data_IF_642988782075
#
_entry.id   IF_642988782075
#
_cell.length_a   1.000
_cell.length_b   1.000
_cell.length_c   1.000
_cell.angle_alpha   90.00
_cell.angle_beta   90.00
_cell.angle_gamma   90.00
#
_symmetry.space_group_name_H-M   'P 1'
#
loop_
_entity.id
_entity.type
_entity.pdbx_description
1 polymer ?
#
# COMPACT_ATOMS: atom_id res chain seq x y z
N UNK A 1 -3.69 33.68 7.45
CA UNK A 1 -3.17 32.85 7.70
C UNK A 1 -3.72 31.50 8.39
N UNK A 2 -3.11 29.85 8.28
CA UNK A 2 -3.81 28.95 8.75
C UNK A 2 -4.02 28.21 9.66
N UNK A 3 -5.50 28.37 10.45
CA UNK A 3 -5.60 28.32 11.82
C UNK A 3 -4.40 26.86 12.47
N UNK A 4 -4.62 26.83 13.85
CA UNK A 4 -3.97 25.17 14.13
C UNK A 4 -4.78 24.33 13.75
N UNK A 5 -5.95 24.11 13.44
CA UNK A 5 -6.70 23.42 13.17
C UNK A 5 -6.54 23.14 11.44
N UNK A 6 -5.97 23.89 10.53
CA UNK A 6 -5.89 23.63 9.28
C UNK A 6 -4.22 22.62 9.05
N UNK A 7 -3.19 23.08 9.98
CA UNK A 7 -2.34 22.37 10.44
C UNK A 7 -2.69 20.62 10.75
N UNK A 8 -3.41 20.57 11.90
CA UNK A 8 -4.16 19.47 12.57
C UNK A 8 -4.69 18.31 11.02
N UNK A 9 -5.53 19.34 10.47
CA UNK A 9 -6.17 18.64 9.29
C UNK A 9 -5.09 18.12 7.97
N UNK A 10 -3.97 18.44 7.72
CA UNK A 10 -3.14 18.65 6.86
C UNK A 10 -2.25 17.24 7.11
N UNK A 11 -1.73 17.58 9.03
CA UNK A 11 -1.34 16.38 9.66
C UNK A 11 -2.04 15.17 9.40
N UNK A 12 -2.97 14.78 9.91
CA UNK A 12 -3.77 13.85 9.46
C UNK A 12 -4.23 13.07 8.36
N UNK A 13 -4.86 14.22 7.07
CA UNK A 13 -4.71 13.68 6.11
C UNK A 13 -3.07 13.30 5.54
N UNK A 14 -2.01 13.82 5.59
CA UNK A 14 -0.87 13.70 5.12
C UNK A 14 0.08 11.98 5.79
N UNK A 15 -0.72 12.80 7.01
CA UNK A 15 0.66 11.40 7.84
C UNK A 15 -0.40 9.93 8.34
N UNK A 16 -1.43 10.29 8.60
CA UNK A 16 -2.20 9.36 9.28
C UNK A 16 -2.82 9.02 8.16
N UNK A 17 -3.41 9.32 7.21
CA UNK A 17 -4.40 8.40 6.20
C UNK A 17 -3.94 8.41 4.75
N UNK A 18 -2.75 9.17 4.15
CA UNK A 18 -2.19 8.96 2.96
C UNK A 18 -1.06 7.57 3.10
N UNK A 19 -0.48 7.75 4.29
CA UNK A 19 0.56 6.87 4.44
C UNK A 19 0.45 5.06 4.69
N UNK A 20 -0.50 5.15 5.64
CA UNK A 20 -1.07 3.60 5.46
C UNK A 20 -1.73 2.90 3.89
N UNK A 21 -2.79 4.09 3.55
CA UNK A 21 -3.32 4.11 2.40
C UNK A 21 -2.37 3.34 0.83
N UNK A 22 -1.29 4.08 1.07
CA UNK A 22 -0.40 4.30 0.12
C UNK A 22 0.30 3.34 0.02
N UNK A 23 0.85 2.48 1.52
CA UNK A 23 2.27 1.87 1.48
C UNK A 23 0.94 0.20 1.10
N UNK A 24 0.14 0.20 2.18
CA UNK A 24 -0.80 -0.90 1.07
C UNK A 24 -1.30 -1.06 -0.11
N UNK A 25 -1.61 0.38 -0.45
CA UNK A 25 -2.31 -0.09 -2.18
C UNK A 25 -0.71 -0.61 -2.67
N UNK A 26 0.23 -0.60 -2.63
CA UNK A 26 1.74 -0.40 -3.48
C UNK A 26 1.82 -2.29 -3.13
N UNK A 27 1.86 -2.70 -1.89
CA UNK A 27 2.01 -4.03 -1.50
C UNK A 27 1.07 -4.60 -2.13
N UNK A 28 -0.54 -4.73 -2.08
CA UNK A 28 -1.52 -5.27 -2.73
C UNK A 28 -1.06 -5.45 -4.13
N UNK A 29 -0.28 -4.41 -4.86
CA UNK A 29 -0.28 -4.23 -6.15
C UNK A 29 1.07 -4.90 -6.21
N UNK A 30 2.23 -5.52 -5.28
CA UNK A 30 3.39 -6.16 -5.40
C UNK A 30 2.58 -7.70 -5.37
N UNK A 31 1.80 -7.95 -4.57
CA UNK A 31 1.21 -9.66 -4.54
C UNK A 31 0.85 -9.76 -5.79
N UNK A 32 -0.36 -9.00 -6.55
CA UNK A 32 -0.69 -9.15 -7.33
C UNK A 32 0.69 -9.36 -8.56
N UNK A 33 1.43 -8.78 -8.89
CA UNK A 33 2.61 -8.80 -9.25
C UNK A 33 3.47 -9.92 -9.00
N UNK A 34 3.68 -10.02 -8.24
CA UNK A 34 3.82 -11.70 -7.31
C UNK A 34 2.93 -13.41 -8.26
N UNK A 35 2.19 -13.00 -8.33
CA UNK A 35 1.25 -14.46 -8.69
C UNK A 35 1.05 -14.06 -10.22
N UNK A 36 1.71 -12.75 -10.97
CA UNK A 36 1.70 -12.68 -12.83
C UNK A 36 3.06 -12.68 -13.11
N UNK A 37 4.06 -12.40 -12.67
CA UNK A 37 5.29 -12.63 -12.91
C UNK A 37 6.07 -13.11 -12.17
N UNK A 38 5.94 -13.62 -11.18
CA UNK A 38 7.05 -14.61 -10.08
C UNK A 38 7.84 -13.63 -9.25
N UNK A 39 8.55 -14.10 -8.38
CA UNK A 39 9.51 -13.39 -7.18
C UNK A 39 10.51 -12.20 -8.10
N UNK A 40 11.25 -12.46 -9.67
CA UNK A 40 11.67 -11.51 -10.17
C UNK A 40 11.11 -10.49 -10.94
N UNK A 41 9.52 -10.38 -10.81
CA UNK A 41 8.73 -9.71 -11.32
C UNK A 41 8.21 -8.46 -10.24
N UNK A 42 8.08 -8.80 -8.45
CA UNK A 42 7.88 -7.93 -7.85
C UNK A 42 8.71 -7.67 -6.75
N UNK A 43 8.30 -6.87 -6.19
CA UNK A 43 8.97 -6.12 -5.07
C UNK A 43 8.52 -6.91 -3.37
N UNK A 44 8.23 -7.86 -3.31
CA UNK A 44 7.42 -8.56 -2.16
C UNK A 44 8.69 -8.56 -1.07
N UNK A 45 9.24 -7.49 -0.43
CA UNK A 45 10.04 -7.41 0.62
C UNK A 45 9.46 -8.58 1.81
N UNK A 46 10.18 -8.82 2.75
CA UNK A 46 10.10 -8.86 4.09
C UNK A 46 10.82 -8.71 5.03
N UNK A 47 10.06 -8.03 6.46
CA UNK A 47 10.79 -7.74 7.78
C UNK A 47 12.11 -8.19 7.97
N UNK A 48 12.50 -9.79 7.87
CA UNK A 48 13.03 -10.19 8.61
C UNK A 48 14.43 -10.07 7.49
N UNK A 49 14.19 -10.04 6.34
CA UNK A 49 15.20 -9.76 5.46
C UNK A 49 15.90 -8.35 5.72
N UNK A 50 14.87 -7.36 5.43
CA UNK A 50 15.25 -6.23 5.46
C UNK A 50 16.07 -5.39 6.60
N UNK A 51 15.26 -6.21 7.95
CA UNK A 51 15.98 -6.18 9.59
C UNK A 51 17.44 -6.68 8.86
N UNK A 52 17.72 -7.85 8.70
CA UNK A 52 19.12 -8.51 8.70
C UNK A 52 20.05 -7.43 7.60
N UNK A 53 19.61 -6.68 6.54
CA UNK A 53 20.19 -5.54 5.96
C UNK A 53 20.85 -4.59 7.28
N UNK A 54 19.62 -3.71 7.75
CA UNK A 54 20.04 -2.84 8.94
C UNK A 54 21.23 -3.12 9.67
N UNK A 55 20.98 -4.30 10.17
CA UNK A 55 21.84 -4.76 11.27
C UNK A 55 23.37 -5.03 10.58
N UNK A 56 23.44 -5.84 9.29
CA UNK A 56 25.23 -5.89 8.99
C UNK A 56 25.30 -4.67 8.56
N UNK A 57 24.54 -3.14 8.34
CA UNK A 57 25.12 -1.69 7.54
C UNK A 57 26.08 -1.39 8.84
N UNK A 58 27.42 -0.99 8.71
CA UNK A 58 28.29 0.02 9.66
C UNK A 58 27.96 0.62 9.71
N UNK A 59 27.79 1.48 11.32
CA UNK A 59 27.40 2.72 11.45
C UNK A 59 28.30 3.86 10.69
N UNK A 60 29.09 3.71 9.84
CA UNK A 60 29.84 4.60 9.07
C UNK A 60 28.55 5.16 7.92
N UNK A 61 27.95 4.26 7.54
CA UNK A 61 26.46 4.16 6.04
C UNK A 61 25.49 4.34 7.64
N UNK A 62 25.07 5.71 8.04
CA UNK A 62 24.48 5.98 8.94
C UNK A 62 22.82 6.44 8.26
N UNK A 63 22.72 7.30 7.09
CA UNK A 63 22.47 7.59 6.21
C UNK A 63 21.53 6.12 5.47
N UNK A 64 22.18 5.15 4.81
CA UNK A 64 21.38 4.13 4.61
C UNK A 64 21.05 3.34 5.87
N UNK A 65 21.69 2.89 6.79
CA UNK A 65 20.78 2.42 7.81
C UNK A 65 19.78 2.75 8.57
N UNK A 66 19.90 4.42 8.11
CA UNK A 66 18.14 5.10 8.78
C UNK A 66 17.10 4.49 7.53
N UNK A 67 17.15 4.37 6.58
CA UNK A 67 16.13 3.89 5.19
C UNK A 67 16.08 2.82 5.08
N UNK A 68 17.21 1.84 5.66
CA UNK A 68 16.37 0.43 6.21
C UNK A 68 15.96 0.07 7.69
N UNK A 69 15.82 1.24 8.49
CA UNK A 69 14.96 1.10 9.44
C UNK A 69 13.62 1.29 9.01
N UNK A 70 13.44 2.65 8.54
CA UNK A 70 12.31 2.82 7.79
C UNK A 70 11.53 2.02 7.34
N UNK A 71 12.17 1.05 6.27
CA UNK A 71 12.15 0.34 4.91
C UNK A 71 11.35 -1.03 6.30
N UNK A 72 11.92 -1.69 7.06
CA UNK A 72 11.94 -2.70 7.70
C UNK A 72 10.51 -2.56 8.29
N UNK A 73 10.77 -1.10 9.24
CA UNK A 73 9.07 -0.87 9.53
C UNK A 73 8.33 -0.70 8.98
N UNK A 74 8.38 -0.58 7.72
CA UNK A 74 6.95 -0.45 6.15
C UNK A 74 6.74 -1.82 6.33
N UNK A 75 7.82 -2.70 5.93
CA UNK A 75 7.38 -4.22 5.90
C UNK A 75 6.83 -4.90 6.94
N UNK A 76 6.88 -4.53 7.92
CA UNK A 76 6.20 -5.11 9.07
C UNK A 76 4.82 -4.95 9.24
N UNK A 77 4.85 -3.80 9.07
CA UNK A 77 3.12 -3.12 9.31
C UNK A 77 2.43 -3.48 7.91
N UNK A 78 3.16 -3.65 6.77
CA UNK A 78 2.22 -4.60 6.11
C UNK A 78 1.75 -5.61 5.90
N UNK A 79 3.25 -6.81 6.38
CA UNK A 79 3.03 -7.82 6.96
C UNK A 79 2.17 -8.34 8.39
N UNK A 80 2.06 -7.20 8.99
CA UNK A 80 1.02 -7.73 10.27
C UNK A 80 -0.41 -7.29 9.91
N UNK A 81 -0.59 -6.09 8.86
CA UNK A 81 -1.83 -5.94 8.30
C UNK A 81 -2.92 -6.85 6.96
N UNK A 82 -2.02 -8.02 6.59
CA UNK A 82 -2.10 -8.81 5.68
C UNK A 82 -2.28 -10.36 5.96
N UNK A 83 -2.37 -10.31 7.65
CA UNK A 83 -2.26 -12.10 8.15
C UNK A 83 -2.66 -13.07 7.21
N UNK A 84 -3.87 -12.67 6.57
CA UNK A 84 -4.17 -13.67 5.86
C UNK A 84 -3.49 -14.16 4.20
N UNK A 85 -2.70 -12.83 3.72
CA UNK A 85 -2.01 -13.07 3.02
C UNK A 85 -0.48 -13.98 2.95
N UNK A 86 -0.10 -13.43 4.28
CA UNK A 86 0.86 -14.31 4.97
C UNK A 86 1.10 -15.47 5.00
N UNK A 87 -0.26 -16.22 5.55
CA UNK A 87 -0.67 -17.88 5.92
C UNK A 87 -0.92 -18.15 3.81
N UNK A 88 -1.26 -18.19 2.92
CA UNK A 88 -1.11 -18.16 1.50
C UNK A 88 0.36 -18.04 1.27
N UNK A 89 1.05 -17.16 1.26
CA UNK A 89 2.19 -16.89 0.39
C UNK A 89 3.39 -17.80 1.19
N UNK A 90 3.45 -18.16 2.59
CA UNK A 90 4.14 -19.52 3.65
C UNK A 90 3.64 -20.45 2.98
N UNK A 91 2.08 -20.74 2.54
CA UNK A 91 2.03 -22.02 1.80
C UNK A 91 1.96 -22.55 0.68
N UNK A 92 2.17 -21.19 -0.36
CA UNK A 92 2.52 -21.15 -1.77
C UNK A 92 4.30 -21.61 -1.80
N UNK A 93 4.57 -21.07 -0.86
CA UNK A 93 6.26 -21.06 -1.03
C UNK A 93 6.51 -22.35 -0.70
N UNK A 94 5.63 -23.38 0.58
CA UNK A 94 5.74 -24.74 0.70
C UNK A 94 5.33 -25.38 -0.74
N UNK A 95 4.47 -25.32 -0.94
CA UNK A 95 3.77 -25.94 -2.28
C UNK A 95 5.35 -25.91 -3.26
N UNK A 96 5.41 -24.60 -3.77
CA UNK A 96 6.45 -24.32 -4.68
C UNK A 96 7.56 -25.10 -4.57
N UNK A 97 7.78 -25.86 -3.50
CA UNK A 97 9.00 -27.07 -3.18
C UNK A 97 8.48 -28.60 -3.34
N UNK A 98 7.63 -28.62 -3.53
CA UNK A 98 6.42 -29.86 -3.21
C UNK A 98 6.21 -30.17 -4.84
N UNK A 99 5.43 -29.51 -5.41
CA UNK A 99 4.81 -29.55 -6.75
C UNK A 99 5.22 -28.79 -7.68
N UNK A 100 4.93 -29.27 -9.07
CA UNK A 100 5.41 -29.00 -10.05
C UNK A 100 4.77 -27.45 -10.57
N UNK A 101 5.09 -26.65 -11.33
CA UNK A 101 4.40 -25.42 -11.42
C UNK A 101 3.00 -25.33 -12.49
N UNK A 102 3.11 -26.72 -13.24
CA UNK A 102 1.50 -26.80 -14.14
C UNK A 102 0.73 -26.93 -12.51
N UNK A 103 0.66 -27.73 -11.65
CA UNK A 103 0.02 -28.08 -11.22
C UNK A 103 -0.41 -27.00 -9.90
N UNK A 104 0.32 -26.16 -9.86
CA UNK A 104 0.08 -24.73 -9.25
C UNK A 104 -0.60 -23.97 -10.17
N UNK A 105 -0.28 -24.04 -11.43
CA UNK A 105 -0.66 -22.56 -11.98
C UNK A 105 -2.79 -22.98 -12.13
N UNK A 106 -3.52 -23.64 -11.80
CA UNK A 106 -4.89 -23.07 -11.30
C UNK A 106 -4.98 -22.06 -9.94
N UNK A 107 -4.63 -22.19 -9.08
CA UNK A 107 -4.48 -21.75 -8.37
C UNK A 107 -4.43 -20.65 -8.10
N UNK A 108 -3.00 -20.31 -8.78
CA UNK A 108 -2.25 -18.83 -9.34
C UNK A 108 -3.69 -18.26 -10.32
N UNK A 109 -3.91 -18.89 -11.04
CA UNK A 109 -4.91 -18.42 -11.86
C UNK A 109 -6.37 -17.20 -11.13
N UNK A 110 -6.52 -18.35 -10.45
CA UNK A 110 -7.88 -17.99 -9.07
C UNK A 110 -7.43 -17.15 -8.15
N UNK A 111 -6.37 -16.89 -8.02
CA UNK A 111 -5.85 -15.62 -7.14
C UNK A 111 -5.90 -14.79 -8.38
N UNK A 112 -5.64 -14.14 -9.41
CA UNK A 112 -4.81 -13.81 -10.15
C UNK A 112 -6.30 -13.00 -11.10
N UNK A 113 -7.76 -13.86 -10.97
CA UNK A 113 -9.11 -13.55 -11.50
C UNK A 113 -9.40 -12.86 -9.91
N UNK A 114 -9.05 -13.23 -9.28
CA UNK A 114 -9.73 -12.53 -7.69
C UNK A 114 -9.58 -11.25 -7.20
N UNK A 115 -8.00 -10.87 -7.77
CA UNK A 115 -7.26 -9.66 -7.68
C UNK A 115 -7.23 -8.62 -8.29
N UNK A 116 -7.27 -9.00 -9.85
CA UNK A 116 -7.16 -8.40 -11.10
C UNK A 116 -8.10 -7.33 -10.85
N UNK A 117 -9.81 -7.14 -10.60
CA UNK A 117 -10.46 -6.08 -10.27
C UNK A 117 -10.08 -5.12 -9.09
N UNK A 118 -9.32 -5.65 -8.01
CA UNK A 118 -9.02 -4.39 -7.27
C UNK A 118 -7.72 -3.88 -7.87
N UNK A 119 -6.89 -3.87 -8.49
CA UNK A 119 -5.89 -3.65 -9.31
C UNK A 119 -6.04 -2.12 -9.66
N UNK A 120 -7.19 -1.54 -10.06
CA UNK A 120 -7.42 0.05 -10.15
C UNK A 120 -7.13 0.62 -9.17
N UNK A 121 -8.27 0.05 -8.34
CA UNK A 121 -7.95 0.81 -6.82
C UNK A 121 -6.86 1.49 -6.57
N UNK A 122 -5.92 0.27 -6.28
CA UNK A 122 -4.57 0.36 -5.79
C UNK A 122 -4.04 1.70 -6.40
N UNK A 123 -4.34 1.92 -7.72
CA UNK A 123 -3.84 3.10 -8.11
C UNK A 123 -4.23 4.59 -7.72
N UNK A 124 -5.68 4.23 -7.27
CA UNK A 124 -6.51 5.62 -6.64
C UNK A 124 -5.85 6.02 -5.17
N UNK A 125 -5.40 4.82 -4.45
CA UNK A 125 -4.60 5.23 -3.00
C UNK A 125 -3.62 5.59 -3.46
N UNK A 126 -2.68 5.71 -4.41
CA UNK A 126 -1.34 6.10 -4.33
C UNK A 126 -1.25 7.52 -4.98
N UNK A 127 -0.33 8.55 -4.99
CA UNK A 127 0.60 9.53 -5.77
C UNK A 127 -1.01 10.49 -6.45
N UNK A 128 -1.20 9.63 -7.87
CA UNK A 128 -2.12 9.96 -8.73
C UNK A 128 -3.41 10.63 -8.83
N UNK A 129 -4.14 9.97 -8.21
CA UNK A 129 -5.47 10.50 -7.55
C UNK A 129 -5.94 11.58 -6.46
N UNK A 130 -4.30 11.57 -5.78
CA UNK A 130 -3.88 13.03 -5.04
C UNK A 130 -3.67 14.27 -5.89
N UNK A 131 -2.63 14.33 -6.91
CA UNK A 131 -2.67 14.93 -7.56
C UNK A 131 -3.79 15.82 -8.61
N UNK A 132 -4.72 14.57 -8.87
CA UNK A 132 -5.69 15.34 -9.82
C UNK A 132 -6.75 15.82 -8.69
N UNK A 133 -6.46 15.81 -7.38
CA UNK A 133 -7.43 15.97 -6.15
C UNK A 133 -7.25 17.99 -5.79
N UNK A 134 -5.58 17.76 -6.14
CA UNK A 134 -5.33 18.99 -5.55
C UNK A 134 -5.37 19.65 -6.47
N UNK A 135 -5.38 19.45 -8.10
CA UNK A 135 -5.51 20.70 -9.08
C UNK A 135 -7.27 20.73 -8.67
N UNK A 136 -8.12 19.57 -8.75
CA UNK A 136 -9.63 20.36 -8.98
C UNK A 136 -9.78 21.14 -7.70
N UNK A 137 -8.77 21.23 -6.62
CA UNK A 137 -9.13 21.43 -5.54
C UNK A 137 -8.44 23.27 -5.41
N UNK A 138 -7.67 23.49 -6.57
CA UNK A 138 -6.59 24.58 -6.75
C UNK A 138 -7.32 25.51 -7.89
N UNK A 139 -8.33 24.86 -8.76
CA UNK A 139 -9.32 24.96 -9.41
C UNK A 139 -10.68 25.52 -8.78
N UNK A 140 -10.80 24.77 -8.00
CA UNK A 140 -12.16 24.96 -7.29
C UNK A 140 -12.40 26.49 -6.24
N UNK A 141 -10.72 26.33 -5.83
CA UNK A 141 -10.58 27.72 -5.00
C UNK A 141 -10.56 28.65 -5.15
N UNK A 142 -9.86 28.72 -6.56
CA UNK A 142 -9.48 30.14 -7.62
C UNK A 142 -10.89 30.70 -8.30
N UNK A 143 -12.33 29.45 -8.44
CA UNK A 143 -13.30 30.13 -9.21
C UNK A 143 -14.39 30.27 -7.98
N UNK A 144 -13.93 30.36 -6.70
CA UNK A 144 -15.01 30.33 -5.10
C UNK A 144 -14.47 31.02 -4.90
N UNK A 145 -13.81 30.79 -3.72
CA UNK A 145 -13.29 31.17 -2.19
C UNK A 145 -11.75 30.29 -2.06
N UNK A 146 -11.08 30.83 -1.82
CA UNK A 146 -9.79 30.63 -1.19
C UNK A 146 -9.90 29.74 -0.22
N UNK A 147 -10.99 29.29 0.35
CA UNK A 147 -11.05 28.55 1.93
C UNK A 147 -11.56 27.22 1.02
N UNK A 148 -12.50 26.97 0.59
CA UNK A 148 -13.07 25.78 -0.26
C UNK A 148 -12.20 24.76 -0.94
N UNK A 149 -11.37 25.14 -1.79
CA UNK A 149 -9.95 23.98 -2.08
C UNK A 149 -9.24 22.89 -1.42
N UNK A 150 -8.73 23.39 0.04
CA UNK A 150 -8.61 22.53 1.17
C UNK A 150 -9.57 22.03 1.42
N UNK A 151 -11.00 22.43 1.74
CA UNK A 151 -11.90 21.53 2.20
C UNK A 151 -11.85 20.36 1.17
N UNK A 152 -11.99 20.74 -0.10
CA UNK A 152 -12.36 19.46 -0.93
C UNK A 152 -11.39 18.61 -0.79
N UNK A 153 -10.06 18.83 -0.48
CA UNK A 153 -8.93 18.13 -0.24
C UNK A 153 -8.99 17.07 0.79
N UNK A 154 -9.20 17.86 1.79
CA UNK A 154 -9.32 17.26 3.09
C UNK A 154 -10.32 16.28 3.35
N UNK A 155 -11.49 16.39 2.90
CA UNK A 155 -12.79 15.37 2.53
C UNK A 155 -12.07 14.11 1.93
N UNK A 156 -11.56 14.49 0.69
CA UNK A 156 -11.04 13.31 -0.50
C UNK A 156 -10.56 12.50 0.34
N UNK A 157 -9.55 12.87 0.89
CA UNK A 157 -8.03 12.44 1.70
C UNK A 157 -8.64 11.63 2.85
N UNK A 158 -9.66 12.71 3.66
CA UNK A 158 -10.31 11.57 4.77
C UNK A 158 -10.89 10.90 5.09
N UNK A 159 -12.11 11.09 3.96
CA UNK A 159 -13.48 9.80 3.77
C UNK A 159 -13.13 9.71 2.72
N UNK A 160 -13.10 10.06 1.66
CA UNK A 160 -12.95 9.26 0.29
C UNK A 160 -12.18 8.00 -0.14
N UNK A 161 -10.77 8.30 0.30
CA UNK A 161 -9.63 7.49 0.08
C UNK A 161 -9.65 6.43 1.46
N UNK A 162 -10.29 6.49 2.28
CA UNK A 162 -9.92 5.54 3.70
C UNK A 162 -11.15 5.08 3.33
N UNK A 163 -12.69 5.45 2.92
CA UNK A 163 -13.68 4.13 2.72
C UNK A 163 -13.21 3.16 1.27
N UNK A 164 -12.33 4.09 0.64
CA UNK A 164 -12.24 2.76 -0.66
C UNK A 164 -11.07 2.45 -0.03
N UNK A 165 -9.79 2.67 0.62
CA UNK A 165 -8.62 1.72 1.34
C UNK A 165 -9.72 0.81 2.55
N UNK A 166 -10.69 1.02 3.19
CA UNK A 166 -11.35 -0.16 4.24
C UNK A 166 -11.78 -1.32 3.05
N UNK A 167 -12.61 -0.84 2.04
CA UNK A 167 -13.20 -1.38 1.05
C UNK A 167 -12.40 -2.62 0.50
N UNK A 168 -11.35 -1.71 -0.26
CA UNK A 168 -10.22 -2.74 -0.88
C UNK A 168 -9.89 -3.54 0.13
N UNK A 169 -9.59 -2.99 1.54
CA UNK A 169 -8.72 -4.36 2.71
C UNK A 169 -9.41 -5.46 2.65
N UNK A 170 -10.81 -5.01 2.74
CA UNK A 170 -11.52 -5.74 3.54
C UNK A 170 -12.06 -7.49 2.47
N UNK A 171 -12.03 -6.73 0.81
CA UNK A 171 -12.13 -7.27 -0.08
C UNK A 171 -10.35 -8.35 -0.57
N UNK A 172 -9.60 -7.67 -0.40
CA UNK A 172 -8.70 -8.73 -0.34
C UNK A 172 -8.14 -9.51 0.94
N UNK A 173 -7.98 -9.34 2.04
CA UNK A 173 -8.63 -10.49 2.85
C UNK A 173 -9.50 -11.51 3.04
N UNK A 174 -11.22 -11.14 2.14
CA UNK A 174 -11.67 -11.89 1.88
C UNK A 174 -11.59 -12.85 0.77
N UNK A 175 -10.24 -12.43 -0.11
CA UNK A 175 -9.86 -13.17 -1.45
C UNK A 175 -8.59 -14.08 -0.86
N UNK A 176 -8.57 -14.01 0.42
CA UNK A 176 -6.97 -14.48 0.91
C UNK A 176 -7.77 -15.03 1.55
N UNK A 177 -8.89 -15.54 1.77
CA UNK A 177 -9.26 -16.42 3.09
C UNK A 177 -10.33 -17.66 2.24
N UNK A 178 -10.37 -17.64 0.69
CA UNK A 178 -10.92 -18.56 -0.36
C UNK A 178 -10.26 -19.85 -0.40
#
# INVERSE_FOLDING_TARGET
AWSFWGWALAFIAGVLCHSPQSSLADYYRQIHLFFLKGKSGSDLDNYVQQRAKFESLPMKNWFEKLYYSFYANSCKSQETRTAAFQSIFEAWNKACLKHNKEQLEPIRQEFLKGSRPLMPFTNLLTFNSRAITIYLACIAGSLTNDVVGPWIFFFFEIVVLNILYICMHKRHETLCQQ
#
